data_IF_651983422902
#
_entry.id   IF_651983422902
#
_cell.length_a   1.000
_cell.length_b   1.000
_cell.length_c   1.000
_cell.angle_alpha   90.00
_cell.angle_beta   90.00
_cell.angle_gamma   90.00
#
_symmetry.space_group_name_H-M   'P 1'
#
loop_
_entity.id
_entity.type
_entity.pdbx_description
1 polymer ?
#
# COMPACT_ATOMS: atom_id res chain seq x y z
N UNK A 1 64.91 21.37 26.70
CA UNK A 1 64.03 20.46 26.38
C UNK A 1 64.77 19.22 26.09
N UNK A 2 64.73 18.30 27.43
CA UNK A 2 65.36 17.05 27.80
C UNK A 2 64.74 16.51 28.92
N UNK A 3 64.46 15.69 29.43
CA UNK A 3 64.86 14.24 28.98
C UNK A 3 63.52 13.43 29.75
N UNK A 4 62.71 12.80 29.06
CA UNK A 4 63.20 11.15 28.79
C UNK A 4 63.27 10.31 30.56
N UNK A 5 62.11 9.84 31.14
CA UNK A 5 62.43 8.85 31.96
C UNK A 5 61.03 8.20 32.19
N UNK A 6 60.25 7.42 32.56
CA UNK A 6 61.31 5.68 32.68
C UNK A 6 59.76 4.58 33.09
N UNK A 7 60.20 3.58 32.77
CA UNK A 7 59.33 2.01 33.15
C UNK A 7 57.95 2.12 33.57
N UNK A 8 57.17 1.36 32.62
CA UNK A 8 57.24 -0.39 32.60
C UNK A 8 56.54 -0.26 34.61
N UNK A 9 55.38 -1.69 33.96
CA UNK A 9 54.73 -2.48 34.94
C UNK A 9 53.98 -1.79 35.98
N UNK A 10 53.07 -2.34 36.79
CA UNK A 10 51.99 -3.45 36.78
C UNK A 10 51.07 -2.96 37.07
N UNK A 11 50.09 -3.93 36.73
CA UNK A 11 49.35 -4.77 37.34
C UNK A 11 48.61 -4.54 38.72
N UNK A 12 47.39 -4.36 39.19
CA UNK A 12 46.84 -4.96 40.41
C UNK A 12 45.29 -5.06 39.74
N UNK A 13 44.75 -6.17 39.68
CA UNK A 13 43.12 -6.13 39.74
C UNK A 13 42.84 -5.90 41.17
N UNK A 14 41.87 -5.24 41.55
CA UNK A 14 40.93 -4.83 42.22
C UNK A 14 39.53 -5.34 41.64
N UNK A 15 38.86 -6.05 42.05
CA UNK A 15 37.74 -6.64 42.38
C UNK A 15 37.04 -5.03 43.20
N UNK A 16 36.25 -4.65 42.18
CA UNK A 16 35.04 -3.30 42.82
C UNK A 16 34.00 -3.38 42.02
N UNK A 17 32.50 -3.84 43.02
CA UNK A 17 30.98 -3.83 42.76
C UNK A 17 30.88 -2.45 41.51
N UNK A 18 30.24 -3.93 40.49
CA UNK A 18 29.62 -2.98 39.31
C UNK A 18 27.96 -2.24 39.30
N UNK A 19 28.23 -0.77 39.18
CA UNK A 19 26.98 -0.16 39.45
C UNK A 19 26.32 -0.37 38.50
N UNK A 20 25.13 -1.32 38.72
CA UNK A 20 24.20 -2.00 37.53
C UNK A 20 23.94 -0.47 36.61
N UNK A 21 24.14 -0.76 35.55
CA UNK A 21 23.99 0.22 34.19
C UNK A 21 22.78 -0.53 33.96
N UNK A 22 21.79 0.31 34.36
CA UNK A 22 20.33 0.35 33.52
C UNK A 22 20.76 0.01 31.86
N UNK A 23 20.80 -0.85 31.45
CA UNK A 23 20.75 -0.92 30.06
C UNK A 23 19.22 -0.41 30.09
N UNK A 24 19.69 1.03 29.71
CA UNK A 24 17.75 1.07 28.86
C UNK A 24 17.73 0.30 27.76
N UNK A 25 16.54 -1.06 28.40
CA UNK A 25 15.65 -1.23 26.75
C UNK A 25 15.76 -0.96 25.82
N UNK A 26 16.00 -0.86 24.57
CA UNK A 26 15.66 -0.91 23.38
C UNK A 26 14.82 0.38 23.40
N UNK A 27 14.44 1.22 23.44
CA UNK A 27 12.57 1.86 23.59
C UNK A 27 12.33 0.94 22.19
N UNK A 28 10.81 0.25 22.83
CA UNK A 28 10.22 -0.33 21.65
C UNK A 28 10.23 0.25 20.20
N UNK A 29 10.82 -0.35 19.27
CA UNK A 29 11.31 0.64 18.06
C UNK A 29 9.35 0.80 17.72
N UNK A 30 8.95 2.40 17.38
CA UNK A 30 7.81 2.47 17.13
C UNK A 30 6.82 1.39 15.78
N UNK A 31 6.04 0.46 15.67
CA UNK A 31 5.75 0.03 14.84
C UNK A 31 5.95 0.54 13.70
N UNK A 32 6.41 -0.21 12.38
CA UNK A 32 6.64 -0.15 11.21
C UNK A 32 5.30 0.02 11.01
N UNK A 33 4.85 1.31 10.69
CA UNK A 33 3.57 1.13 10.26
C UNK A 33 4.14 2.56 8.97
N UNK A 34 4.20 1.45 7.68
CA UNK A 34 4.46 2.61 6.80
C UNK A 34 4.41 1.98 5.73
N UNK A 35 3.38 0.78 5.09
CA UNK A 35 3.35 0.38 3.75
C UNK A 35 3.74 1.68 2.91
N UNK A 36 4.13 2.08 2.18
CA UNK A 36 4.51 3.69 1.73
C UNK A 36 3.09 3.13 0.76
N UNK A 37 3.08 4.56 0.21
CA UNK A 37 2.19 5.36 -0.87
C UNK A 37 2.00 4.35 -2.17
N UNK A 38 2.88 3.71 -3.07
CA UNK A 38 2.75 2.73 -3.47
C UNK A 38 2.16 1.63 -3.00
N UNK A 39 3.01 0.88 -2.26
CA UNK A 39 2.07 -0.67 -1.63
C UNK A 39 0.87 0.08 -1.19
N UNK A 40 0.33 0.78 -0.72
CA UNK A 40 -1.14 1.35 -0.12
C UNK A 40 -2.27 1.50 -1.13
N UNK A 41 -1.79 2.06 -2.32
CA UNK A 41 -2.47 2.14 -3.46
C UNK A 41 -2.48 0.60 -4.57
N UNK A 42 -1.29 0.38 -4.53
CA UNK A 42 -0.79 -1.09 -5.14
C UNK A 42 -2.41 -2.40 -4.37
N UNK A 43 -2.18 -2.21 -2.93
CA UNK A 43 -3.21 -3.38 -2.12
C UNK A 43 -4.53 -3.08 -2.63
N UNK A 44 -5.28 -1.14 -2.22
CA UNK A 44 -6.21 -0.87 -2.54
C UNK A 44 -6.65 -1.26 -3.67
N UNK A 45 -5.85 -0.97 -5.56
CA UNK A 45 -6.51 -1.05 -6.66
C UNK A 45 -6.82 -2.62 -6.71
N UNK A 46 -5.89 -3.80 -6.09
CA UNK A 46 -5.79 -5.10 -6.10
C UNK A 46 -7.23 -5.84 -5.48
N UNK A 47 -7.38 -4.90 -4.58
CA UNK A 47 -8.65 -4.95 -3.77
C UNK A 47 -9.76 -4.79 -4.47
N UNK A 48 -10.04 -3.61 -5.36
CA UNK A 48 -10.88 -3.59 -5.88
C UNK A 48 -11.48 -4.59 -7.65
N UNK A 49 -10.15 -4.78 -8.06
CA UNK A 49 -9.89 -5.80 -8.98
C UNK A 49 -10.32 -7.18 -8.14
N UNK A 50 -10.18 -7.37 -7.31
CA UNK A 50 -10.82 -8.80 -6.59
C UNK A 50 -12.38 -8.78 -6.33
N UNK A 51 -12.90 -7.58 -6.17
CA UNK A 51 -14.42 -7.38 -6.15
C UNK A 51 -14.87 -7.73 -7.60
N UNK A 52 -14.04 -6.58 -8.23
CA UNK A 52 -14.61 -6.80 -9.58
C UNK A 52 -15.00 -8.25 -10.68
N UNK A 53 -13.86 -8.92 -10.20
CA UNK A 53 -13.57 -10.42 -10.45
C UNK A 53 -14.93 -11.37 -9.82
N UNK A 54 -14.99 -11.07 -8.41
CA UNK A 54 -16.22 -11.45 -7.18
C UNK A 54 -17.62 -11.41 -7.76
N UNK A 55 -17.94 -10.05 -8.54
CA UNK A 55 -18.74 -9.85 -9.12
C UNK A 55 -18.76 -10.56 -10.56
N UNK A 56 -18.49 -10.59 -11.07
CA UNK A 56 -18.29 -11.38 -12.95
C UNK A 56 -18.63 -12.30 -12.68
N UNK A 57 -18.02 -13.10 -11.33
CA UNK A 57 -18.31 -14.45 -11.49
C UNK A 57 -19.50 -15.07 -10.74
N UNK A 58 -20.08 -13.98 -10.32
CA UNK A 58 -21.39 -14.51 -9.35
C UNK A 58 -22.76 -14.18 -10.75
N UNK A 59 -23.92 -14.55 -10.00
CA UNK A 59 -24.88 -14.29 -11.03
C UNK A 59 -25.47 -12.68 -10.87
N UNK A 60 -26.00 -12.13 -11.41
CA UNK A 60 -26.55 -10.40 -11.83
C UNK A 60 -27.86 -10.87 -11.11
N UNK A 61 -28.12 -10.81 -9.66
CA UNK A 61 -29.14 -10.77 -8.40
C UNK A 61 -28.89 -9.44 -7.43
N UNK A 62 -29.73 -8.73 -7.35
CA UNK A 62 -29.59 -8.10 -5.89
C UNK A 62 -29.19 -8.54 -4.58
N UNK A 63 -29.71 -9.61 -4.60
CA UNK A 63 -29.19 -10.26 -2.91
C UNK A 63 -27.99 -10.98 -3.41
N UNK A 64 -26.91 -11.06 -4.29
CA UNK A 64 -25.74 -11.25 -4.69
C UNK A 64 -25.18 -9.86 -4.52
N UNK A 65 -25.51 -9.04 -5.27
CA UNK A 65 -24.66 -7.88 -5.56
C UNK A 65 -24.36 -7.52 -4.30
N UNK A 66 -25.53 -6.93 -3.64
CA UNK A 66 -25.63 -6.05 -2.25
C UNK A 66 -24.90 -5.95 -1.59
N UNK A 67 -24.17 -7.83 -0.82
CA UNK A 67 -22.51 -7.59 -0.16
C UNK A 67 -21.66 -7.06 -0.84
N UNK A 68 -21.33 -7.37 -2.14
CA UNK A 68 -20.37 -6.57 -2.88
C UNK A 68 -20.19 -4.90 -3.07
N UNK A 69 -21.36 -5.12 -3.28
CA UNK A 69 -21.57 -3.53 -3.65
C UNK A 69 -21.72 -2.65 -2.48
N UNK A 70 -21.96 -2.78 -1.12
CA UNK A 70 -21.60 -2.30 0.28
C UNK A 70 -19.65 -2.31 0.43
N UNK A 71 -18.98 -3.63 0.17
CA UNK A 71 -17.57 -3.83 0.06
C UNK A 71 -17.12 -3.17 -0.78
N UNK A 72 -17.43 -2.52 -1.91
CA UNK A 72 -16.90 -1.34 -3.01
C UNK A 72 -17.31 -0.29 -1.79
N UNK A 73 -18.34 0.20 -1.85
CA UNK A 73 -18.83 1.56 -0.98
C UNK A 73 -17.39 1.60 -0.37
N UNK A 74 -17.23 0.67 1.17
CA UNK A 74 -16.55 0.98 2.32
C UNK A 74 -15.10 0.92 1.42
N UNK A 75 -14.80 0.09 0.73
CA UNK A 75 -13.21 0.10 -0.06
C UNK A 75 -12.89 1.81 -1.04
N UNK A 76 -13.72 2.33 -1.58
CA UNK A 76 -14.10 3.49 -1.98
C UNK A 76 -13.50 4.61 -0.98
N UNK A 77 -15.10 4.65 -0.05
CA UNK A 77 -14.86 5.56 1.23
C UNK A 77 -13.41 5.60 1.92
N UNK A 78 -12.73 4.29 1.98
CA UNK A 78 -11.21 4.13 3.07
C UNK A 78 -11.03 4.94 1.88
N UNK A 79 -10.08 4.16 0.65
CA UNK A 79 -9.03 5.05 0.18
C UNK A 79 -9.50 6.56 -0.36
N UNK A 80 -10.53 7.12 -0.26
CA UNK A 80 -10.90 8.59 -0.27
C UNK A 80 -10.44 9.10 1.18
N UNK A 81 -10.31 8.35 2.40
CA UNK A 81 -10.54 8.57 4.00
C UNK A 81 -8.83 8.91 3.83
N UNK A 82 -8.32 7.60 3.72
CA UNK A 82 -6.89 7.66 3.49
C UNK A 82 -6.36 8.47 2.63
N UNK A 83 -6.96 9.11 1.79
CA UNK A 83 -6.32 10.04 0.52
C UNK A 83 -5.15 8.92 -0.01
N UNK A 84 -5.72 8.08 -0.50
CA UNK A 84 -4.31 6.40 -0.83
C UNK A 84 -3.94 7.26 -2.53
N UNK A 85 -4.95 7.58 -3.45
CA UNK A 85 -4.73 8.31 -4.69
C UNK A 85 -3.77 9.37 -4.61
N UNK A 86 -4.60 10.42 -3.97
CA UNK A 86 -3.91 11.75 -4.04
C UNK A 86 -2.18 11.77 -3.30
N UNK A 87 -2.16 10.99 -2.25
CA UNK A 87 -0.65 10.24 -1.74
C UNK A 87 0.34 9.78 -2.73
N UNK A 88 -0.63 8.57 -3.52
CA UNK A 88 0.18 8.00 -4.68
C UNK A 88 0.76 8.73 -6.01
N UNK A 89 -0.13 10.00 -6.20
CA UNK A 89 0.02 10.93 -7.20
C UNK A 89 1.06 11.98 -6.58
N UNK A 90 0.92 12.05 -5.46
CA UNK A 90 2.19 12.62 -5.00
C UNK A 90 3.75 12.36 -4.82
N UNK A 91 3.62 10.95 -4.54
CA UNK A 91 4.81 10.04 -4.60
C UNK A 91 5.39 10.03 -5.90
N UNK A 92 4.46 9.64 -6.72
CA UNK A 92 4.80 9.74 -7.81
C UNK A 92 5.99 10.71 -8.64
N UNK A 93 5.10 11.76 -8.30
CA UNK A 93 5.54 13.19 -9.11
C UNK A 93 6.84 13.61 -8.51
N UNK A 94 7.32 12.74 -7.15
CA UNK A 94 8.18 12.76 -6.07
C UNK A 94 9.48 11.87 -6.88
N UNK A 95 9.27 11.71 -7.80
CA UNK A 95 10.07 10.11 -8.12
C UNK A 95 10.86 10.71 -9.62
N UNK A 96 12.32 10.23 -9.20
CA UNK A 96 13.27 10.60 -10.40
C UNK A 96 12.63 9.38 -11.83
N UNK A 97 13.35 9.94 -12.83
CA UNK A 97 12.73 9.31 -14.34
C UNK A 97 13.37 7.25 -14.20
N UNK A 98 13.91 7.04 -13.74
CA UNK A 98 14.00 5.41 -13.31
C UNK A 98 13.60 5.17 -12.25
N UNK A 99 13.10 5.23 -10.94
CA UNK A 99 12.48 5.38 -9.85
C UNK A 99 10.50 5.31 -10.99
N UNK A 100 10.64 6.00 -11.42
CA UNK A 100 8.97 6.65 -11.66
C UNK A 100 8.87 5.17 -12.94
N UNK A 101 10.07 4.77 -13.54
CA UNK A 101 9.44 3.71 -15.17
C UNK A 101 9.08 2.25 -13.83
N UNK A 102 10.11 1.92 -12.60
CA UNK A 102 9.55 1.20 -11.44
C UNK A 102 8.72 1.00 -11.15
N UNK A 103 8.06 2.14 -10.94
CA UNK A 103 6.38 2.22 -10.31
C UNK A 103 5.50 2.05 -10.89
N UNK A 104 5.94 2.72 -12.19
CA UNK A 104 4.72 2.43 -13.67
C UNK A 104 4.78 0.57 -14.18
N UNK A 105 5.97 0.21 -13.36
CA UNK A 105 5.91 -1.71 -13.93
C UNK A 105 4.75 -2.26 -12.79
N UNK A 106 5.58 -2.11 -11.65
CA UNK A 106 4.38 -2.37 -10.84
C UNK A 106 2.90 -2.06 -10.79
N UNK A 107 3.05 -0.83 -11.51
CA UNK A 107 1.30 -0.49 -10.88
C UNK A 107 0.53 -1.32 -12.59
N UNK A 108 1.65 -1.42 -13.74
CA UNK A 108 1.12 -2.34 -14.93
C UNK A 108 1.02 -3.65 -14.87
N UNK A 109 2.32 -4.36 -13.58
CA UNK A 109 1.65 -5.54 -12.86
C UNK A 109 0.76 -5.92 -11.85
N UNK A 110 0.12 -5.19 -11.80
CA UNK A 110 -0.94 -5.30 -10.56
C UNK A 110 -2.39 -6.08 -11.36
N UNK A 111 -2.91 -6.48 -10.12
CA UNK A 111 -4.14 -7.40 -10.81
C UNK A 111 -5.38 -6.10 -11.22
N UNK A 112 -4.82 -4.46 -10.83
CA UNK A 112 -5.98 -3.85 -11.36
C UNK A 112 -5.99 -3.39 -12.64
N UNK A 113 -4.51 -3.05 -12.80
CA UNK A 113 -4.22 -3.16 -14.54
C UNK A 113 -4.75 -4.18 -15.07
N UNK A 114 -3.81 -5.49 -15.42
CA UNK A 114 -4.23 -7.00 -15.72
C UNK A 114 -5.82 -7.00 -15.62
N UNK A 115 -6.53 -6.55 -14.70
CA UNK A 115 -7.80 -6.96 -15.02
C UNK A 115 -8.54 -6.06 -15.23
N UNK A 116 -8.87 -5.44 -14.19
CA UNK A 116 -9.62 -4.04 -15.00
C UNK A 116 -9.67 -3.51 -15.99
N UNK A 117 -8.68 -3.10 -16.32
CA UNK A 117 -7.83 -2.61 -18.02
C UNK A 117 -8.90 -3.07 -18.92
N UNK A 118 -8.45 -4.60 -19.12
CA UNK A 118 -9.25 -5.35 -19.85
C UNK A 118 -10.57 -5.74 -19.82
N UNK A 119 -11.12 -5.70 -18.53
CA UNK A 119 -12.43 -6.05 -18.08
C UNK A 119 -13.22 -4.56 -18.98
N UNK A 120 -13.34 -3.20 -18.71
CA UNK A 120 -13.54 -2.09 -19.41
C UNK A 120 -14.18 -2.37 -20.58
N UNK A 121 -13.04 -2.98 -21.09
CA UNK A 121 -13.52 -3.06 -23.10
C UNK A 121 -13.81 -4.54 -23.48
N UNK A 122 -14.43 -5.24 -22.13
CA UNK A 122 -14.56 -7.00 -22.52
C UNK A 122 -16.69 -6.85 -22.95
N UNK A 123 -16.17 -6.95 -24.19
CA UNK A 123 -18.12 -7.58 -23.83
C UNK A 123 -18.97 -8.27 -23.01
N UNK A 124 -18.14 -9.02 -22.20
CA UNK A 124 -19.18 -9.88 -21.07
C UNK A 124 -19.04 -8.46 -20.29
N UNK A 125 -18.22 -7.49 -19.90
CA UNK A 125 -18.15 -6.78 -19.02
C UNK A 125 -20.16 -5.94 -19.40
N UNK A 126 -19.97 -5.76 -20.64
CA UNK A 126 -21.39 -4.73 -21.40
C UNK A 126 -22.34 -5.45 -21.13
N UNK A 127 -22.56 -6.67 -21.68
CA UNK A 127 -23.42 -7.87 -21.13
C UNK A 127 -23.75 -7.88 -19.95
N UNK A 128 -22.73 -7.85 -18.53
CA UNK A 128 -22.88 -7.61 -16.92
C UNK A 128 -23.92 -6.60 -16.92
N UNK A 129 -23.44 -5.41 -17.11
CA UNK A 129 -24.12 -4.35 -16.45
C UNK A 129 -25.27 -3.68 -17.06
N UNK A 130 -25.55 -4.35 -18.08
CA UNK A 130 -26.96 -4.32 -19.10
C UNK A 130 -27.94 -4.85 -18.46
N UNK A 131 -27.66 -5.95 -17.59
CA UNK A 131 -28.34 -7.26 -16.59
C UNK A 131 -28.30 -6.65 -15.13
N UNK A 132 -27.15 -5.74 -14.63
CA UNK A 132 -26.69 -5.06 -13.55
C UNK A 132 -26.58 -3.80 -13.21
N UNK A 133 -27.39 -2.61 -12.88
CA UNK A 133 -27.09 -1.53 -12.54
C UNK A 133 -26.12 -1.20 -11.80
N UNK A 134 -26.03 -2.48 -10.81
CA UNK A 134 -24.98 -2.47 -9.71
C UNK A 134 -23.36 -2.69 -10.22
N UNK A 135 -23.66 -3.89 -11.63
CA UNK A 135 -22.09 -3.78 -12.04
C UNK A 135 -21.26 -2.58 -12.59
N UNK A 136 -22.31 -1.29 -13.21
CA UNK A 136 -21.71 -0.45 -14.03
C UNK A 136 -21.66 1.01 -12.42
N UNK A 137 -22.41 0.76 -11.67
CA UNK A 137 -21.72 1.71 -9.90
C UNK A 137 -20.65 1.60 -9.44
N UNK A 138 -20.12 0.03 -9.42
CA UNK A 138 -18.84 -0.71 -8.44
C UNK A 138 -18.06 -0.31 -10.24
N UNK A 139 -18.34 -0.60 -11.04
CA UNK A 139 -16.99 0.33 -11.99
C UNK A 139 -16.51 1.53 -11.65
N UNK A 140 -17.78 2.30 -12.06
CA UNK A 140 -17.74 3.87 -11.79
C UNK A 140 -17.16 4.22 -10.58
N UNK A 141 -17.62 3.46 -9.69
CA UNK A 141 -16.88 4.10 -7.97
C UNK A 141 -15.47 3.94 -7.63
N UNK A 142 -15.02 2.70 -8.20
CA UNK A 142 -13.53 2.35 -8.30
C UNK A 142 -13.02 3.44 -9.21
N UNK A 143 -13.37 3.97 -10.66
CA UNK A 143 -11.91 4.27 -11.17
C UNK A 143 -12.30 5.54 -11.01
N UNK A 144 -13.42 6.39 -10.44
CA UNK A 144 -13.56 7.66 -9.74
C UNK A 144 -12.83 7.44 -8.87
N UNK A 145 -12.53 6.72 -7.67
CA UNK A 145 -12.37 6.62 -6.44
C UNK A 145 -10.03 6.56 -7.02
N UNK A 146 -9.78 5.52 -7.82
CA UNK A 146 -8.46 5.26 -8.39
C UNK A 146 -7.97 6.29 -9.71
N UNK A 147 -8.77 7.29 -9.80
CA UNK A 147 -8.18 8.38 -10.84
C UNK A 147 -7.21 8.86 -10.46
N UNK A 148 -6.00 8.98 -10.78
CA UNK A 148 -5.18 9.36 -10.78
C UNK A 148 -4.45 10.65 -11.41
N UNK A 149 -5.35 10.78 -12.14
CA UNK A 149 -5.52 12.34 -13.34
C UNK A 149 -6.05 13.23 -12.31
N UNK A 150 -7.07 13.01 -11.92
CA UNK A 150 -7.65 13.95 -10.90
C UNK A 150 -6.59 14.78 -9.83
N UNK A 151 -6.22 14.54 -9.66
CA UNK A 151 -5.38 14.52 -8.58
C UNK A 151 -3.62 14.93 -8.61
#
# INVERSE_FOLDING_TARGET
MRTLRFLCFAFVIALGAAPAAQAQAPAPAAPATANGPEQEFLTAADAAAGLMKRLMAQPATAAVEAPLQRECTALCQRAKAQRITPAYTQWLRSLRKEELRTAVQHLQASAFVQYLGKLQTAPEFEARYKRSPVAADMMLQILNAFDIERY
#
